data_IF_820685228375
#
_entry.id   IF_820685228375
#
_cell.length_a   1.000
_cell.length_b   1.000
_cell.length_c   1.000
_cell.angle_alpha   90.00
_cell.angle_beta   90.00
_cell.angle_gamma   90.00
#
_symmetry.space_group_name_H-M   'P 1'
#
loop_
_entity.id
_entity.type
_entity.pdbx_description
1 polymer ?
#
# COMPACT_ATOMS: atom_id res chain seq x y z
N UNK A 1 48.75 18.13 -12.28
CA UNK A 1 47.64 17.08 -12.79
C UNK A 1 47.41 18.02 -14.01
N UNK A 2 46.71 17.33 -15.01
CA UNK A 2 45.91 18.07 -15.99
C UNK A 2 44.56 18.47 -15.54
N UNK A 3 44.48 19.99 -15.70
CA UNK A 3 43.13 20.72 -15.20
C UNK A 3 41.75 20.15 -15.57
N UNK A 4 41.88 19.24 -16.75
CA UNK A 4 41.23 18.62 -17.49
C UNK A 4 40.43 16.96 -16.38
N UNK A 5 41.70 16.44 -16.26
CA UNK A 5 41.32 15.45 -15.08
C UNK A 5 40.81 15.67 -14.23
N UNK A 6 41.74 16.69 -13.43
CA UNK A 6 40.86 17.14 -11.81
C UNK A 6 39.78 17.47 -11.83
N UNK A 7 38.61 17.93 -13.36
CA UNK A 7 37.62 18.38 -13.30
C UNK A 7 36.92 17.16 -13.31
N UNK A 8 36.80 15.84 -14.68
CA UNK A 8 36.14 15.06 -14.30
C UNK A 8 36.32 14.37 -13.01
N UNK A 9 37.34 13.89 -12.43
CA UNK A 9 37.46 13.20 -11.06
C UNK A 9 36.81 14.13 -10.21
N UNK A 10 36.79 15.20 -9.83
CA UNK A 10 35.51 16.19 -9.24
C UNK A 10 34.04 15.65 -9.50
N UNK A 11 33.74 16.00 -10.71
CA UNK A 11 32.08 15.19 -11.20
C UNK A 11 31.97 14.22 -10.96
N UNK A 12 33.05 13.17 -11.20
CA UNK A 12 32.45 11.45 -11.11
C UNK A 12 32.65 11.73 -9.57
N UNK A 13 33.58 12.23 -8.44
CA UNK A 13 32.59 11.85 -6.93
C UNK A 13 31.38 12.86 -6.90
N UNK A 14 31.05 13.88 -7.00
CA UNK A 14 30.19 14.64 -6.59
C UNK A 14 29.05 13.94 -7.27
N UNK A 15 28.98 13.10 -8.72
CA UNK A 15 27.74 12.01 -8.99
C UNK A 15 27.58 10.98 -7.70
N UNK A 16 28.78 10.28 -7.54
CA UNK A 16 28.87 9.15 -6.54
C UNK A 16 28.22 9.66 -5.29
N UNK A 17 28.78 10.86 -4.33
CA UNK A 17 28.10 11.28 -3.27
C UNK A 17 26.47 11.48 -3.18
N UNK A 18 26.15 11.62 -4.68
CA UNK A 18 24.57 11.88 -4.59
C UNK A 18 23.65 10.48 -4.77
N UNK A 19 24.40 9.30 -4.50
CA UNK A 19 23.54 7.96 -4.97
C UNK A 19 23.47 7.02 -3.28
N UNK A 20 24.07 8.00 -2.31
CA UNK A 20 24.26 7.48 -1.21
C UNK A 20 23.18 7.78 -0.27
N UNK A 21 22.04 8.41 -0.45
CA UNK A 21 21.26 8.63 1.12
C UNK A 21 19.92 8.35 0.34
N UNK A 22 19.61 7.39 -0.54
CA UNK A 22 17.99 6.21 -0.70
C UNK A 22 17.59 5.88 0.77
N UNK A 23 17.03 6.86 1.17
CA UNK A 23 16.18 5.96 2.68
C UNK A 23 14.74 5.64 1.75
N UNK A 24 14.64 4.47 1.52
CA UNK A 24 12.99 4.15 0.67
C UNK A 24 12.58 3.04 2.29
N UNK A 25 11.30 3.23 2.28
CA UNK A 25 10.58 2.44 2.80
C UNK A 25 9.05 1.99 1.33
N UNK A 26 8.22 1.07 1.53
CA UNK A 26 7.40 0.55 0.51
C UNK A 26 6.39 0.40 0.99
N UNK A 27 5.74 0.50 0.23
CA UNK A 27 3.87 -0.29 0.46
C UNK A 27 3.27 -1.07 -0.55
N UNK A 28 2.78 -1.93 0.08
CA UNK A 28 2.03 -3.49 -1.45
C UNK A 28 0.75 -3.86 -0.92
N UNK A 29 0.00 -4.28 -1.91
CA UNK A 29 -1.22 -4.89 -1.56
C UNK A 29 -0.87 -5.84 -2.62
N UNK A 30 -2.41 -6.71 -2.39
CA UNK A 30 -2.35 -8.00 -3.91
C UNK A 30 -3.60 -7.40 -4.90
N UNK A 31 -3.99 -6.19 -4.93
CA UNK A 31 -4.73 -5.70 -5.92
C UNK A 31 -4.01 -4.67 -5.90
N UNK A 32 -4.53 -4.16 -7.62
CA UNK A 32 -4.22 -3.54 -8.53
C UNK A 32 -5.00 -3.31 -9.51
N UNK A 33 -4.56 -2.47 -10.44
CA UNK A 33 -5.37 -1.74 -11.77
C UNK A 33 -6.17 -3.10 -12.06
N UNK A 34 -5.11 -4.17 -12.99
CA UNK A 34 -5.42 -5.65 -13.50
C UNK A 34 -5.74 -6.53 -12.80
N UNK A 35 -5.93 -6.37 -11.82
CA UNK A 35 -6.30 -7.34 -10.58
C UNK A 35 -7.02 -6.56 -9.33
N UNK A 36 -7.97 -6.02 -9.43
CA UNK A 36 -9.06 -5.56 -8.76
C UNK A 36 -9.42 -6.58 -7.81
N UNK A 37 -9.87 -5.77 -6.25
CA UNK A 37 -10.38 -6.85 -5.40
C UNK A 37 -12.40 -6.59 -5.35
N UNK A 38 -12.35 -8.14 -6.04
CA UNK A 38 -14.11 -8.14 -6.43
C UNK A 38 -14.56 -8.78 -5.75
N UNK A 39 -16.25 -7.63 -4.74
CA UNK A 39 -16.88 -8.00 -4.17
C UNK A 39 -18.47 -8.02 -4.17
N UNK A 40 -19.51 -8.61 -4.23
CA UNK A 40 -20.81 -8.27 -4.49
C UNK A 40 -21.36 -7.41 -3.47
N UNK A 41 -22.47 -7.10 -3.43
CA UNK A 41 -23.19 -6.46 -2.71
C UNK A 41 -23.37 -6.78 -0.88
N UNK A 42 -23.48 -6.26 -0.23
CA UNK A 42 -23.13 -6.82 1.39
C UNK A 42 -22.36 -7.38 1.58
N UNK A 43 -21.21 -8.07 0.87
CA UNK A 43 -19.69 -9.00 1.06
C UNK A 43 -18.66 -7.72 1.89
N UNK A 44 -18.34 -8.23 2.48
CA UNK A 44 -16.71 -7.59 3.23
C UNK A 44 -16.04 -8.62 3.39
N UNK A 45 -14.50 -7.51 3.03
CA UNK A 45 -13.00 -8.15 3.38
C UNK A 45 -12.38 -7.71 3.95
N UNK A 46 -11.38 -7.91 4.72
CA UNK A 46 -10.59 -7.38 5.62
C UNK A 46 -9.04 -7.43 3.93
N UNK A 47 -8.62 -6.27 3.76
CA UNK A 47 -7.34 -6.51 2.90
C UNK A 47 -6.04 -6.11 4.14
N UNK A 48 -5.12 -6.57 3.90
CA UNK A 48 -3.83 -6.24 4.01
C UNK A 48 -2.66 -5.64 3.39
N UNK A 49 -2.31 -4.27 4.01
CA UNK A 49 -1.30 -3.53 2.98
C UNK A 49 -0.11 -3.76 4.18
N UNK A 50 0.78 -4.53 2.52
CA UNK A 50 1.95 -4.68 3.27
C UNK A 50 3.39 -3.45 3.56
N UNK A 51 3.64 -3.53 4.60
CA UNK A 51 4.95 -1.88 4.90
C UNK A 51 5.98 -2.68 4.61
N UNK A 52 7.35 -2.26 4.12
CA UNK A 52 8.85 -2.50 4.14
C UNK A 52 9.56 -1.37 4.74
N UNK A 53 9.90 -2.02 5.82
CA UNK A 53 11.77 -0.81 5.58
C UNK A 53 13.04 -1.54 5.08
N UNK A 54 13.17 -1.63 3.68
CA UNK A 54 14.17 -2.08 2.89
C UNK A 54 14.67 -1.92 2.08
N UNK A 55 14.78 -0.63 1.94
CA UNK A 55 15.08 0.35 0.80
C UNK A 55 16.45 1.17 0.85
N UNK A 56 17.12 0.40 1.70
CA UNK A 56 18.72 0.98 2.16
C UNK A 56 18.28 2.04 3.66
N UNK A 57 17.43 1.89 4.58
CA UNK A 57 17.28 2.33 5.73
C UNK A 57 18.11 1.62 6.58
N UNK A 58 18.49 2.43 7.35
CA UNK A 58 19.17 1.80 8.70
C UNK A 58 18.86 1.93 10.30
N UNK A 59 17.92 2.36 10.04
CA UNK A 59 16.75 3.08 11.38
C UNK A 59 15.91 2.03 11.36
N UNK A 60 14.96 1.82 12.28
CA UNK A 60 13.28 1.77 12.03
C UNK A 60 12.84 2.69 12.33
N UNK A 61 11.64 2.58 11.66
CA UNK A 61 10.73 3.70 11.28
C UNK A 61 9.51 3.32 11.46
N UNK A 62 8.43 4.83 12.14
CA UNK A 62 6.79 4.50 12.50
C UNK A 62 6.28 5.33 11.07
N UNK A 63 5.25 4.47 11.15
CA UNK A 63 4.71 5.05 9.41
C UNK A 63 3.36 5.56 9.66
N UNK A 64 2.55 6.71 9.80
CA UNK A 64 1.20 6.95 10.23
C UNK A 64 0.30 6.27 9.14
N UNK A 65 -0.48 5.79 9.18
CA UNK A 65 -1.65 5.26 8.10
C UNK A 65 -3.04 6.66 8.17
N UNK A 66 -2.88 6.71 6.89
CA UNK A 66 -4.49 7.42 7.05
C UNK A 66 -4.73 6.87 5.52
N UNK A 67 -6.10 6.92 5.58
CA UNK A 67 -7.40 6.96 4.68
C UNK A 67 -7.91 8.13 4.04
N UNK A 68 -7.11 8.54 2.73
CA UNK A 68 -7.36 9.95 2.10
C UNK A 68 -8.36 9.63 0.95
N UNK A 69 -8.86 8.15 0.43
CA UNK A 69 -9.91 7.99 -0.36
C UNK A 69 -10.23 6.27 0.11
N UNK A 70 -11.77 7.06 1.03
CA UNK A 70 -12.57 5.84 1.26
C UNK A 70 -13.19 4.94 0.45
N UNK A 71 -12.84 5.15 -0.94
CA UNK A 71 -14.20 4.38 -1.99
C UNK A 71 -15.22 5.07 -1.94
N UNK A 72 -16.13 6.54 -1.37
CA UNK A 72 -17.08 6.60 -1.18
C UNK A 72 -17.77 6.37 0.07
N UNK A 73 -17.16 5.82 1.36
CA UNK A 73 -17.35 5.21 2.49
C UNK A 73 -17.49 3.28 3.31
N UNK A 74 -17.15 2.95 1.81
CA UNK A 74 -17.10 1.27 2.03
C UNK A 74 -15.75 0.79 2.62
N UNK A 75 -14.52 1.58 2.93
CA UNK A 75 -13.40 1.74 3.23
C UNK A 75 -13.58 1.94 4.90
N UNK A 76 -12.46 0.83 5.83
CA UNK A 76 -12.38 1.54 7.10
C UNK A 76 -11.36 1.15 7.84
N UNK A 77 -10.26 1.90 8.18
CA UNK A 77 -9.02 1.34 9.34
C UNK A 77 -9.63 0.41 10.22
N UNK A 78 -9.09 -0.35 10.36
CA UNK A 78 -9.30 -1.57 11.47
C UNK A 78 -8.84 -0.92 12.83
N UNK A 79 -7.49 -1.13 12.87
CA UNK A 79 -6.85 -0.57 13.87
C UNK A 79 -7.59 0.71 14.51
N UNK A 80 -6.87 0.82 15.78
CA UNK A 80 -7.34 1.62 16.74
C UNK A 80 -6.08 3.11 16.73
N UNK A 81 -4.62 2.33 16.39
CA UNK A 81 -3.87 3.11 16.52
C UNK A 81 -3.20 3.34 15.16
N UNK A 82 -3.23 4.25 14.27
CA UNK A 82 -2.72 4.18 13.27
C UNK A 82 -1.17 4.31 12.70
N UNK A 83 -0.55 3.65 14.11
CA UNK A 83 1.23 4.50 14.09
C UNK A 83 1.56 3.15 13.78
N UNK A 84 2.13 2.60 12.70
CA UNK A 84 2.75 1.31 12.60
C UNK A 84 4.19 1.50 12.73
N UNK A 85 4.61 0.45 13.43
CA UNK A 85 6.16 0.02 13.70
C UNK A 85 6.92 -0.91 13.10
N UNK A 86 8.20 -0.17 11.81
CA UNK A 86 8.12 -0.89 10.71
C UNK A 86 10.17 -0.84 10.88
N UNK A 87 10.35 -2.41 11.91
CA UNK A 87 11.46 -2.29 12.22
C UNK A 87 12.68 -2.61 10.55
N UNK A 88 13.82 -1.97 10.23
CA UNK A 88 14.45 -2.12 9.38
C UNK A 88 14.46 -4.05 9.10
N UNK A 89 14.32 -3.98 7.56
CA UNK A 89 14.69 -5.54 7.08
C UNK A 89 13.44 -6.08 7.87
N UNK A 90 12.48 -5.53 8.04
CA UNK A 90 11.19 -6.63 8.08
C UNK A 90 9.94 -5.48 7.62
N UNK A 91 8.52 -6.27 7.60
CA UNK A 91 7.40 -5.55 7.38
C UNK A 91 6.31 -5.49 8.30
N UNK A 92 5.48 -4.48 8.05
CA UNK A 92 4.39 -4.41 9.13
C UNK A 92 2.81 -4.69 8.34
N UNK A 93 2.27 -5.39 8.56
CA UNK A 93 0.67 -5.47 7.94
C UNK A 93 -0.85 -4.27 8.73
N UNK A 94 -1.25 -3.55 7.55
CA UNK A 94 -1.99 -2.60 8.05
C UNK A 94 -3.39 -3.18 7.37
N UNK A 95 -4.10 -3.73 8.38
CA UNK A 95 -5.66 -4.23 8.07
C UNK A 95 -5.97 -3.24 7.81
N UNK A 96 -7.52 -3.21 6.57
CA UNK A 96 -8.25 -2.18 5.77
C UNK A 96 -9.38 -3.16 5.56
N UNK A 97 -10.28 -3.01 6.08
CA UNK A 97 -11.53 -3.14 5.99
C UNK A 97 -12.44 -2.69 4.39
N UNK A 98 -13.15 -3.78 3.85
CA UNK A 98 -13.85 -2.98 2.87
C UNK A 98 -15.39 -3.91 2.98
N UNK A 99 -16.25 -2.90 3.00
CA UNK A 99 -17.73 -3.29 3.47
C UNK A 99 -18.42 -2.66 2.24
N UNK A 100 -19.09 -3.55 0.86
CA UNK A 100 -19.75 -3.16 0.43
C UNK A 100 -21.23 -3.27 0.40
N UNK A 101 -22.03 -2.41 0.85
CA UNK A 101 -23.79 -2.03 1.32
C UNK A 101 -24.14 -2.80 -0.37
N UNK A 102 -25.67 -3.24 0.64
CA UNK A 102 -26.41 -4.38 -0.28
C UNK A 102 -27.22 -3.56 -0.96
N UNK A 103 -27.24 -2.44 -0.98
CA UNK A 103 -27.77 -1.97 -2.85
C UNK A 103 -26.96 -1.21 -3.51
N UNK A 104 -26.04 -1.66 -3.40
CA UNK A 104 -24.44 -1.30 -4.34
C UNK A 104 -25.13 -1.45 -5.49
N UNK A 105 -24.68 -0.91 -6.72
CA UNK A 105 -25.04 -0.90 -8.21
C UNK A 105 -23.86 -1.79 -8.62
N UNK A 106 -23.84 -2.71 -8.92
CA UNK A 106 -22.71 -3.70 -9.89
C UNK A 106 -22.04 -2.81 -10.99
N UNK A 107 -21.02 -3.51 -11.69
CA UNK A 107 -20.09 -2.75 -12.31
C UNK A 107 -19.44 -1.23 -11.91
N UNK A 108 -19.67 -1.16 -10.60
CA UNK A 108 -18.97 0.21 -10.05
C UNK A 108 -17.33 -0.06 -9.96
N UNK A 109 -16.59 0.50 -10.19
CA UNK A 109 -15.09 0.57 -9.43
C UNK A 109 -14.71 1.71 -8.46
N UNK A 110 -14.35 1.25 -6.96
CA UNK A 110 -14.06 2.48 -6.05
C UNK A 110 -12.53 2.11 -5.94
N UNK A 111 -12.22 3.71 -5.95
CA UNK A 111 -10.73 3.16 -5.84
C UNK A 111 -10.13 3.83 -4.15
N UNK A 112 -9.61 2.78 -3.77
CA UNK A 112 -9.09 3.15 -1.97
C UNK A 112 -7.73 3.53 -2.41
N UNK A 113 -7.97 4.72 -1.39
CA UNK A 113 -6.10 5.47 -1.29
C UNK A 113 -5.52 5.17 0.04
N UNK A 114 -4.52 4.63 0.74
CA UNK A 114 -4.08 4.94 1.88
C UNK A 114 -2.41 5.65 1.41
N UNK A 115 -2.34 6.47 2.41
CA UNK A 115 -0.91 7.45 2.72
C UNK A 115 -0.59 6.54 4.07
N UNK A 116 0.90 6.96 3.87
CA UNK A 116 1.65 6.21 5.04
C UNK A 116 2.49 7.57 5.08
N UNK A 117 2.82 8.27 5.79
CA UNK A 117 4.12 9.13 6.57
C UNK A 117 4.69 8.84 7.46
N UNK A 118 5.94 9.17 7.59
CA UNK A 118 6.70 8.97 8.55
C UNK A 118 6.62 9.98 9.62
N UNK A 119 6.68 9.35 10.85
CA UNK A 119 6.70 9.99 12.17
C UNK A 119 7.98 10.65 12.55
N UNK A 120 8.40 11.75 12.27
CA UNK A 120 9.33 12.10 13.01
C UNK A 120 9.77 12.10 14.33
N UNK A 121 10.44 10.84 14.69
CA UNK A 121 11.41 10.74 16.46
C UNK A 121 12.60 11.77 16.52
N UNK A 122 12.21 12.74 17.51
CA UNK A 122 12.70 13.76 18.07
C UNK A 122 12.40 14.88 18.61
N UNK A 123 12.90 15.17 20.08
CA UNK A 123 12.33 16.49 20.09
C UNK A 123 13.63 17.64 19.10
N UNK A 124 12.95 18.51 18.33
CA UNK A 124 13.76 19.51 17.89
C UNK A 124 13.13 20.58 17.20
N UNK A 125 13.01 21.74 17.01
CA UNK A 125 12.41 22.75 16.79
C UNK A 125 13.26 23.16 15.17
N UNK A 126 13.36 22.16 14.12
CA UNK A 126 13.87 22.55 13.03
C UNK A 126 13.05 21.35 12.16
N UNK A 127 12.29 21.96 11.06
CA UNK A 127 11.50 21.66 9.84
C UNK A 127 12.66 20.02 9.16
N UNK A 128 11.69 19.07 9.38
CA UNK A 128 12.11 17.73 8.95
C UNK A 128 11.16 17.74 7.73
N UNK A 129 12.26 17.45 6.54
CA UNK A 129 11.52 16.33 5.73
C UNK A 129 10.87 15.24 6.16
N UNK A 130 10.02 14.61 6.03
CA UNK A 130 9.48 13.43 6.31
C UNK A 130 9.05 12.77 5.06
N UNK A 131 9.76 10.96 4.80
CA UNK A 131 9.20 10.30 3.82
C UNK A 131 7.17 9.81 3.64
N UNK A 132 6.97 10.10 2.29
CA UNK A 132 5.27 9.74 2.12
C UNK A 132 5.43 8.41 1.16
N UNK A 133 4.72 7.61 1.60
CA UNK A 133 4.08 6.95 0.21
C UNK A 133 2.57 6.71 0.36
N UNK A 134 2.04 6.51 -1.22
CA UNK A 134 0.48 6.30 -0.98
C UNK A 134 0.38 5.18 -1.68
N UNK A 135 -0.80 3.81 -0.78
CA UNK A 135 -0.77 2.56 -1.66
C UNK A 135 -2.28 2.94 -2.36
N UNK A 136 -2.47 2.67 -3.63
CA UNK A 136 -4.07 2.36 -4.26
C UNK A 136 -4.46 1.24 -4.73
N UNK A 137 -5.39 1.01 -4.22
CA UNK A 137 -6.07 -0.24 -5.20
C UNK A 137 -7.33 -0.13 -5.32
N UNK A 138 -7.90 -1.17 -6.56
CA UNK A 138 -9.43 -0.58 -7.00
C UNK A 138 -10.09 -1.68 -6.35
N UNK A 139 -11.26 -1.67 -6.02
CA UNK A 139 -12.98 -2.20 -5.84
C UNK A 139 -13.53 -2.65 -6.34
N UNK A 140 -14.16 -3.50 -7.22
CA UNK A 140 -14.88 -3.91 -8.22
C UNK A 140 -16.05 -4.40 -7.28
N UNK A 141 -17.45 -3.42 -7.60
CA UNK A 141 -18.42 -4.24 -7.28
C UNK A 141 -19.19 -4.96 -8.50
N UNK A 142 -19.07 -6.89 -7.98
CA UNK A 142 -19.30 -7.42 -9.32
C UNK A 142 -20.92 -8.58 -8.74
N UNK A 143 -21.15 -8.85 -9.43
CA UNK A 143 -22.26 -10.33 -9.45
C UNK A 143 -21.86 -11.06 -8.28
N UNK A 144 -22.52 -11.62 -7.67
CA UNK A 144 -22.54 -13.34 -6.14
C UNK A 144 -21.32 -13.87 -7.33
N UNK A 145 -21.43 -14.61 -8.42
CA UNK A 145 -20.54 -15.57 -9.04
C UNK A 145 -19.40 -15.20 -9.82
N UNK A 146 -19.03 -13.83 -9.51
CA UNK A 146 -17.50 -13.23 -9.68
C UNK A 146 -16.96 -12.79 -8.58
N UNK A 147 -17.51 -12.82 -7.63
CA UNK A 147 -16.87 -12.57 -6.18
C UNK A 147 -16.06 -13.60 -5.74
N UNK A 148 -15.02 -12.71 -5.18
CA UNK A 148 -14.32 -13.97 -4.22
C UNK A 148 -14.11 -14.13 -3.40
N UNK A 149 -15.29 -13.91 -3.02
CA UNK A 149 -15.29 -14.88 -1.63
C UNK A 149 -16.78 -15.92 -2.16
N UNK A 150 -17.14 -16.05 -3.39
CA UNK A 150 -18.39 -16.84 -3.81
C UNK A 150 -17.79 -18.05 -3.72
N UNK A 151 -18.70 -18.76 -2.91
CA UNK A 151 -18.77 -20.09 -2.55
C UNK A 151 -19.62 -21.17 -3.71
N UNK A 152 -19.73 -21.63 -4.60
CA UNK A 152 -20.56 -22.41 -5.47
C UNK A 152 -21.20 -23.30 -4.53
N UNK A 153 -22.58 -23.66 -4.51
CA UNK A 153 -23.65 -24.06 -3.58
C UNK A 153 -23.27 -26.07 -4.15
N UNK A 154 -22.66 -25.96 -4.89
CA UNK A 154 -22.87 -27.78 -5.51
C UNK A 154 -21.44 -27.87 -5.51
N UNK A 155 -20.54 -27.35 -4.93
CA UNK A 155 -19.01 -27.59 -5.42
C UNK A 155 -18.76 -28.56 -4.01
N UNK A 156 -18.71 -27.71 -3.26
CA UNK A 156 -18.21 -28.01 -2.31
C UNK A 156 -17.06 -28.16 -1.76
N UNK A 157 -15.90 -27.39 -2.70
CA UNK A 157 -14.75 -27.25 -2.50
C UNK A 157 -14.69 -25.54 -2.82
N UNK A 158 -13.80 -25.00 -2.22
CA UNK A 158 -13.18 -23.53 -2.89
C UNK A 158 -12.00 -23.85 -3.96
N UNK A 159 -12.65 -23.91 -5.27
CA UNK A 159 -11.94 -24.93 -6.31
C UNK A 159 -12.49 -23.05 -7.46
N UNK A 160 -11.27 -22.89 -7.62
CA UNK A 160 -10.52 -21.44 -9.04
C UNK A 160 -11.28 -21.66 -9.91
N UNK A 161 -12.79 -20.70 -10.59
CA UNK A 161 -13.69 -20.87 -11.36
C UNK A 161 -12.86 -21.00 -12.70
N UNK A 162 -12.25 -22.19 -13.47
CA UNK A 162 -12.25 -21.66 -14.65
C UNK A 162 -13.45 -22.81 -15.36
N UNK A 163 -14.57 -21.79 -15.24
CA UNK A 163 -15.37 -22.39 -16.23
C UNK A 163 -15.34 -21.31 -17.54
N UNK A 164 -14.86 -21.79 -18.69
CA UNK A 164 -14.15 -21.32 -19.74
C UNK A 164 -15.86 -21.90 -20.76
N UNK A 165 -16.44 -21.05 -21.37
CA UNK A 165 -17.46 -21.68 -22.62
C UNK A 165 -17.30 -22.23 -23.68
#
# INVERSE_FOLDING_TARGET
MNKKIGMIVGAVGLLVMMGLFASAFGASTSYWDDRPLKLAPGESKTVSLGLQNGGGGTEDITLRAELTNDGGGIATMVDEDLNYFVPVGRGAAVPVRIEVPEDAETGITHTITVSFTQVASGEGGMVRLTGGIVSKFPVEVVGEKESELYICPVCGKATVIFCKN
#
